data_IF_881217426086
#
_entry.id   IF_881217426086
#
_cell.length_a   1.000
_cell.length_b   1.000
_cell.length_c   1.000
_cell.angle_alpha   90.00
_cell.angle_beta   90.00
_cell.angle_gamma   90.00
#
_symmetry.space_group_name_H-M   'P 1'
#
loop_
_entity.id
_entity.type
_entity.pdbx_description
1 polymer ?
#
# COMPACT_ATOMS: atom_id res chain seq x y z
N UNK A 1 -32.18 -23.20 13.69
CA UNK A 1 -31.02 -22.38 12.62
C UNK A 1 -30.22 -22.89 13.99
N UNK A 2 -29.07 -23.72 13.70
CA UNK A 2 -27.61 -24.00 14.65
C UNK A 2 -27.20 -22.11 14.49
N UNK A 3 -26.65 -21.32 16.05
CA UNK A 3 -25.98 -20.05 15.49
C UNK A 3 -24.72 -20.92 15.37
N UNK A 4 -24.48 -20.43 13.77
CA UNK A 4 -22.92 -20.56 13.29
C UNK A 4 -21.78 -20.18 14.54
N UNK A 5 -21.05 -20.79 14.69
CA UNK A 5 -19.69 -20.92 15.89
C UNK A 5 -18.68 -20.29 14.91
N UNK A 6 -18.29 -18.86 15.54
CA UNK A 6 -17.46 -18.16 15.26
C UNK A 6 -16.23 -18.25 16.38
N UNK A 7 -14.69 -19.16 15.75
CA UNK A 7 -13.88 -18.89 16.93
C UNK A 7 -12.56 -17.72 15.92
N UNK A 8 -12.26 -17.08 17.16
CA UNK A 8 -11.23 -16.18 17.28
C UNK A 8 -9.99 -16.30 18.17
N UNK A 9 -8.93 -16.05 17.61
CA UNK A 9 -7.63 -16.80 18.72
C UNK A 9 -6.50 -15.66 17.68
N UNK A 10 -6.62 -14.79 18.66
CA UNK A 10 -5.31 -13.42 18.90
C UNK A 10 -3.96 -13.75 19.50
N UNK A 11 -2.54 -14.41 19.11
CA UNK A 11 -1.51 -14.63 19.47
C UNK A 11 -1.48 -15.84 20.45
N UNK A 12 -2.17 -16.56 19.53
CA UNK A 12 -2.57 -18.53 20.12
C UNK A 12 -3.13 -18.33 21.81
N UNK A 13 -3.94 -17.26 21.50
CA UNK A 13 -5.44 -17.00 22.83
C UNK A 13 -6.87 -17.33 22.21
N UNK A 14 -7.69 -18.38 22.53
CA UNK A 14 -9.18 -18.29 22.13
C UNK A 14 -9.31 -17.02 23.06
N UNK A 15 -10.69 -15.86 22.06
CA UNK A 15 -11.11 -14.75 22.43
C UNK A 15 -12.54 -15.53 22.53
N UNK A 16 -13.59 -14.86 23.50
CA UNK A 16 -14.56 -15.04 23.97
C UNK A 16 -15.42 -13.98 23.57
N UNK A 17 -16.51 -13.99 22.59
CA UNK A 17 -17.03 -12.62 22.33
C UNK A 17 -17.65 -11.94 23.15
N UNK A 18 -17.91 -10.62 23.80
CA UNK A 18 -19.13 -10.01 24.45
C UNK A 18 -20.04 -9.06 23.48
N UNK A 19 -21.17 -9.10 24.32
CA UNK A 19 -22.38 -9.12 23.79
C UNK A 19 -22.55 -9.19 22.13
N UNK A 20 -21.82 -9.84 21.23
CA UNK A 20 -22.33 -10.81 20.36
C UNK A 20 -21.36 -10.50 19.49
N UNK A 21 -20.23 -9.23 19.89
CA UNK A 21 -18.66 -8.74 19.21
C UNK A 21 -17.81 -9.37 19.98
N UNK A 22 -16.68 -9.36 19.53
CA UNK A 22 -15.03 -9.61 19.26
C UNK A 22 -14.41 -8.12 19.59
N UNK A 23 -13.49 -8.13 20.90
CA UNK A 23 -13.14 -7.07 20.95
C UNK A 23 -11.62 -7.71 22.07
N UNK A 24 -10.49 -6.41 20.88
CA UNK A 24 -9.04 -7.09 21.42
C UNK A 24 -8.73 -5.52 21.49
N UNK A 25 -7.90 -5.47 22.14
CA UNK A 25 -6.25 -4.56 22.48
C UNK A 25 -5.49 -4.52 21.80
N UNK A 26 -5.18 -3.99 21.10
CA UNK A 26 -3.14 -4.38 20.23
C UNK A 26 -2.32 -4.01 21.17
N UNK A 27 -1.57 -4.76 21.61
CA UNK A 27 -0.05 -5.10 22.38
C UNK A 27 0.63 -3.86 22.65
N UNK A 28 0.77 -3.39 23.70
CA UNK A 28 1.62 -2.18 23.54
C UNK A 28 2.95 -1.63 23.32
N UNK A 29 3.84 -3.55 22.88
CA UNK A 29 4.85 -3.83 22.04
C UNK A 29 4.56 -3.55 20.73
N UNK A 30 5.45 -3.08 19.85
CA UNK A 30 5.43 -2.65 18.42
C UNK A 30 6.06 -4.69 18.23
N UNK A 31 5.17 -4.31 16.45
CA UNK A 31 5.22 -5.40 15.61
C UNK A 31 4.14 -6.13 14.89
N UNK A 32 4.26 -7.31 14.98
CA UNK A 32 3.23 -7.67 13.97
C UNK A 32 2.58 -8.88 14.68
N UNK A 33 0.91 -8.77 15.00
CA UNK A 33 0.59 -10.08 15.68
C UNK A 33 -0.38 -10.41 14.57
N UNK A 34 -0.84 -11.80 15.26
CA UNK A 34 -1.65 -12.62 14.45
C UNK A 34 -3.27 -12.49 14.50
N UNK A 35 -4.36 -12.34 14.32
CA UNK A 35 -5.56 -12.35 14.68
C UNK A 35 -6.29 -13.63 13.63
N UNK A 36 -6.80 -14.97 13.77
CA UNK A 36 -6.94 -15.77 13.20
C UNK A 36 -8.65 -15.80 12.90
N UNK A 37 -9.42 -15.64 12.69
CA UNK A 37 -11.17 -15.57 12.37
C UNK A 37 -11.48 -17.16 11.72
N UNK A 38 -12.14 -17.73 12.01
CA UNK A 38 -12.52 -19.04 11.56
C UNK A 38 -13.76 -19.67 11.94
N UNK A 39 -14.83 -20.00 11.08
CA UNK A 39 -15.77 -20.31 10.93
C UNK A 39 -15.66 -21.88 11.37
N UNK A 40 -17.11 -22.52 11.72
CA UNK A 40 -17.28 -23.77 11.42
C UNK A 40 -17.48 -24.73 9.89
N UNK A 41 -17.97 -23.87 8.94
CA UNK A 41 -17.82 -23.72 7.99
C UNK A 41 -16.84 -23.86 7.12
N UNK A 42 -15.39 -24.56 7.47
CA UNK A 42 -14.26 -24.54 7.13
C UNK A 42 -13.86 -22.87 6.61
N UNK A 43 -14.63 -21.62 6.59
CA UNK A 43 -14.02 -20.53 6.33
C UNK A 43 -12.64 -19.94 7.15
N UNK A 44 -11.51 -19.80 6.52
CA UNK A 44 -10.85 -18.91 7.96
C UNK A 44 -10.03 -17.67 7.21
N UNK A 45 -9.81 -17.18 8.40
CA UNK A 45 -9.90 -15.66 7.67
C UNK A 45 -8.19 -15.30 8.71
N UNK A 46 -6.84 -14.55 8.02
CA UNK A 46 -5.78 -14.60 9.07
C UNK A 46 -5.59 -12.82 8.66
N UNK A 47 -5.62 -12.20 9.70
CA UNK A 47 -5.45 -10.98 9.72
C UNK A 47 -3.74 -10.10 10.60
N UNK A 48 -3.69 -9.58 9.54
CA UNK A 48 -2.31 -9.08 10.30
C UNK A 48 -2.33 -7.80 10.92
N UNK A 49 -1.81 -7.47 11.95
CA UNK A 49 -2.13 -6.28 12.75
C UNK A 49 -0.78 -5.95 13.58
N UNK A 50 -0.68 -4.84 12.70
CA UNK A 50 0.68 -4.06 13.37
C UNK A 50 0.52 -2.88 13.96
N UNK A 51 1.40 -3.03 15.23
CA UNK A 51 1.75 -1.98 16.34
C UNK A 51 2.45 -1.47 15.84
N UNK A 52 2.60 0.02 15.70
CA UNK A 52 3.38 0.92 14.96
C UNK A 52 4.61 1.34 15.99
N UNK A 53 5.76 1.58 15.57
CA UNK A 53 6.81 2.56 16.31
C UNK A 53 6.33 4.40 16.56
N UNK A 54 6.49 4.62 17.37
CA UNK A 54 5.51 5.85 17.24
C UNK A 54 6.72 6.79 17.15
N UNK A 55 6.81 7.76 16.39
CA UNK A 55 7.53 8.78 15.74
C UNK A 55 7.92 9.82 16.72
N UNK A 56 7.74 9.54 17.86
CA UNK A 56 8.06 10.75 19.22
C UNK A 56 8.66 10.03 19.13
N UNK A 57 9.28 8.99 18.97
CA UNK A 57 10.94 8.53 19.62
C UNK A 57 11.60 8.29 18.69
N UNK A 58 11.61 9.13 17.34
CA UNK A 58 12.27 10.24 16.49
C UNK A 58 13.60 11.01 16.84
N UNK A 59 14.56 11.04 16.87
CA UNK A 59 15.61 11.69 17.10
C UNK A 59 16.58 12.38 16.10
N UNK A 60 17.04 13.57 16.13
CA UNK A 60 17.68 14.06 14.56
C UNK A 60 16.69 13.89 13.36
N UNK A 61 15.49 12.88 13.11
CA UNK A 61 15.29 12.85 12.12
C UNK A 61 15.68 11.37 11.61
N UNK A 62 15.52 10.42 12.49
CA UNK A 62 16.04 9.30 12.56
C UNK A 62 15.10 8.39 13.51
N UNK A 63 14.66 6.93 12.72
CA UNK A 63 14.43 6.03 13.98
C UNK A 63 15.69 5.21 14.10
N UNK A 64 15.73 4.59 15.30
CA UNK A 64 17.12 3.55 15.26
C UNK A 64 18.14 4.79 14.50
N UNK A 65 18.86 3.48 13.40
CA UNK A 65 19.25 4.04 12.17
C UNK A 65 19.30 4.18 11.17
N UNK A 66 17.81 4.36 10.74
CA UNK A 66 17.48 4.52 9.87
C UNK A 66 16.63 5.82 9.68
N UNK A 67 17.35 6.68 8.23
CA UNK A 67 17.18 8.16 8.25
C UNK A 67 15.31 7.99 7.81
N UNK A 68 14.48 9.17 8.74
CA UNK A 68 13.19 8.71 8.00
C UNK A 68 13.00 10.57 7.48
N UNK A 69 13.89 11.42 7.95
CA UNK A 69 13.87 12.93 7.39
C UNK A 69 12.37 13.73 7.85
N UNK A 70 12.09 14.55 7.65
CA UNK A 70 11.43 15.52 8.18
C UNK A 70 10.35 15.67 7.18
N UNK A 71 9.17 15.69 8.10
CA UNK A 71 7.44 15.58 7.55
C UNK A 71 7.23 17.04 7.41
N UNK A 72 6.71 17.58 6.33
CA UNK A 72 5.98 19.08 6.23
C UNK A 72 5.50 19.31 7.61
N UNK A 73 5.97 20.65 8.36
CA UNK A 73 5.43 20.87 9.30
C UNK A 73 3.48 21.25 9.87
N UNK A 74 3.01 21.70 8.37
CA UNK A 74 1.53 21.82 8.82
C UNK A 74 0.84 21.15 7.38
N UNK A 75 -0.30 20.43 7.63
CA UNK A 75 -0.87 19.53 6.31
C UNK A 75 -0.88 20.78 5.30
N UNK A 76 -0.89 20.02 4.15
CA UNK A 76 -1.22 21.04 3.01
C UNK A 76 -2.76 21.56 2.83
N UNK A 77 -2.99 22.60 3.40
CA UNK A 77 -4.08 23.42 3.02
C UNK A 77 -5.09 22.92 4.46
N UNK A 78 -4.34 22.69 5.38
CA UNK A 78 -4.91 21.42 6.43
C UNK A 78 -5.81 20.72 6.20
N UNK A 79 -5.81 20.25 5.21
CA UNK A 79 -6.17 18.53 4.80
C UNK A 79 -5.85 17.45 5.43
N UNK A 80 -6.75 16.92 6.48
CA UNK A 80 -5.56 15.92 7.15
C UNK A 80 -5.21 14.72 6.35
N UNK A 81 -5.28 14.40 5.27
CA UNK A 81 -4.74 13.36 4.47
C UNK A 81 -3.37 13.53 4.42
N UNK A 82 -2.78 14.72 4.60
CA UNK A 82 -1.39 15.28 4.94
C UNK A 82 -1.14 15.62 6.47
N UNK A 83 -2.01 15.02 7.27
CA UNK A 83 -1.30 15.10 8.45
C UNK A 83 0.08 14.49 8.77
N UNK A 84 0.80 15.21 9.69
CA UNK A 84 2.17 14.36 9.92
C UNK A 84 1.85 13.03 10.61
N UNK A 85 2.39 11.28 10.16
CA UNK A 85 1.98 10.27 10.89
C UNK A 85 2.27 10.48 12.23
N UNK A 86 1.23 9.01 12.98
CA UNK A 86 1.71 8.99 14.83
C UNK A 86 2.32 7.98 14.74
N UNK A 87 3.10 7.21 13.68
CA UNK A 87 4.03 6.40 13.64
C UNK A 87 4.07 5.77 12.33
N UNK A 88 5.43 4.39 12.46
CA UNK A 88 5.47 3.64 11.49
C UNK A 88 5.49 2.12 11.40
N UNK A 89 5.04 1.29 10.59
CA UNK A 89 5.14 0.17 10.65
C UNK A 89 7.37 0.00 10.88
N UNK A 90 7.27 -0.55 11.64
CA UNK A 90 8.77 -1.31 11.77
C UNK A 90 9.11 -2.73 10.30
N UNK A 91 9.90 -2.40 9.62
CA UNK A 91 10.09 -3.86 8.70
C UNK A 91 11.44 -4.45 8.87
N UNK A 92 10.92 -5.18 9.30
CA UNK A 92 12.87 -6.70 9.47
C UNK A 92 12.79 -7.39 8.10
N UNK A 93 13.71 -8.08 8.50
CA UNK A 93 13.95 -9.29 7.57
C UNK A 93 12.99 -10.26 7.53
N UNK A 94 12.35 -10.76 8.66
CA UNK A 94 11.51 -11.68 8.87
C UNK A 94 9.64 -11.23 8.30
N UNK A 95 9.44 -10.44 8.34
CA UNK A 95 8.21 -9.82 8.15
C UNK A 95 8.01 -8.84 6.59
N UNK A 96 8.91 -9.39 5.67
CA UNK A 96 9.13 -8.82 4.80
C UNK A 96 7.86 -9.30 3.71
N UNK A 97 7.77 -10.79 3.52
CA UNK A 97 6.43 -10.95 2.58
C UNK A 97 5.68 -11.46 3.70
N UNK A 98 5.05 -10.52 4.85
CA UNK A 98 3.63 -10.38 5.71
C UNK A 98 2.69 -9.74 4.90
N UNK A 99 1.78 -10.49 4.41
CA UNK A 99 0.51 -9.84 3.41
C UNK A 99 -0.78 -8.55 4.50
N UNK A 100 0.13 -7.33 3.69
CA UNK A 100 -1.00 -5.76 3.64
C UNK A 100 -2.35 -6.67 3.58
N UNK A 101 -2.40 -7.41 2.50
CA UNK A 101 -4.10 -7.77 1.49
C UNK A 101 -3.54 -8.68 0.95
N UNK A 102 -4.82 -9.50 0.24
CA UNK A 102 -4.57 -11.00 -0.84
C UNK A 102 -3.20 -11.01 -1.32
N UNK A 103 -3.26 -9.42 -2.29
CA UNK A 103 -2.02 -9.70 -3.28
C UNK A 103 -1.05 -8.57 -3.10
N UNK A 104 -0.82 -7.85 -1.93
CA UNK A 104 0.33 -7.28 -1.30
C UNK A 104 0.80 -7.48 -0.28
N UNK A 105 2.14 -7.43 -0.32
CA UNK A 105 3.07 -7.70 0.89
C UNK A 105 3.90 -6.27 1.78
N UNK A 106 4.40 -6.55 2.87
CA UNK A 106 5.19 -5.54 3.15
C UNK A 106 6.69 -4.90 2.52
N UNK A 107 7.10 -5.73 1.81
CA UNK A 107 8.61 -5.69 0.95
C UNK A 107 7.93 -4.54 -0.52
N UNK A 108 6.71 -4.96 -1.00
CA UNK A 108 5.81 -4.09 -2.15
C UNK A 108 5.80 -2.28 -1.90
N UNK A 109 5.91 -2.08 -0.36
CA UNK A 109 5.89 -1.13 0.16
C UNK A 109 7.27 -0.29 0.56
N UNK A 110 8.26 -1.13 0.47
CA UNK A 110 9.87 -1.01 1.44
C UNK A 110 10.35 0.44 0.46
N UNK A 111 11.12 1.12 1.16
CA UNK A 111 11.73 2.39 0.43
C UNK A 111 12.74 1.81 -0.10
N UNK A 112 13.31 2.14 -1.39
CA UNK A 112 14.58 2.01 -2.02
C UNK A 112 15.81 2.80 -1.52
N UNK A 113 15.45 3.77 -0.19
CA UNK A 113 16.55 3.92 0.28
C UNK A 113 17.22 2.99 0.92
N UNK A 114 19.18 3.38 0.54
CA UNK A 114 19.76 2.53 1.06
C UNK A 114 19.95 1.76 2.69
N UNK A 115 20.57 1.47 3.46
CA UNK A 115 20.22 1.22 4.69
C UNK A 115 20.08 -0.20 5.14
N UNK A 116 20.46 -1.00 6.04
CA UNK A 116 19.81 -1.79 6.89
C UNK A 116 18.77 -1.87 8.00
N UNK A 117 18.12 -2.96 8.14
CA UNK A 117 17.30 -3.11 8.75
C UNK A 117 17.38 -2.70 10.59
N UNK A 118 16.29 -2.61 11.10
CA UNK A 118 14.88 -2.59 10.59
C UNK A 118 14.48 -1.09 9.76
N UNK A 119 13.62 -1.03 8.66
CA UNK A 119 13.35 -0.08 8.35
C UNK A 119 12.16 0.44 8.46
N UNK A 120 11.42 1.50 7.67
CA UNK A 120 10.27 1.90 8.43
C UNK A 120 9.26 2.22 7.30
N UNK A 121 7.86 1.62 7.23
CA UNK A 121 7.13 1.91 6.50
C UNK A 121 5.64 2.60 6.86
N UNK A 122 4.64 3.26 5.90
CA UNK A 122 3.66 3.79 5.94
C UNK A 122 2.67 3.36 4.68
N UNK A 123 1.55 2.70 5.22
CA UNK A 123 0.41 2.11 4.30
C UNK A 123 -0.32 2.81 4.75
N UNK A 124 -1.27 3.00 3.70
CA UNK A 124 -2.41 3.77 4.09
C UNK A 124 -3.46 2.59 3.38
N UNK A 125 -4.44 2.50 4.29
CA UNK A 125 -5.51 1.12 4.13
C UNK A 125 -6.05 1.49 2.69
N UNK A 126 -6.86 2.56 2.58
CA UNK A 126 -7.56 3.10 1.07
C UNK A 126 -6.56 2.46 0.46
N UNK A 127 -5.56 2.58 0.14
CA UNK A 127 -4.55 2.52 -1.21
C UNK A 127 -4.37 1.00 -1.10
N UNK A 128 -4.50 0.43 -0.25
CA UNK A 128 -4.20 -1.29 -0.26
C UNK A 128 -5.46 -1.50 -0.99
N UNK A 129 -6.38 -1.12 -0.35
CA UNK A 129 -7.91 -1.60 -1.09
C UNK A 129 -8.05 -1.13 -2.10
N UNK A 130 -7.86 -0.06 -2.94
CA UNK A 130 -7.61 0.62 -4.01
C UNK A 130 -7.11 -0.37 -4.73
N UNK A 131 -5.84 -0.49 -4.98
CA UNK A 131 -4.80 -1.77 -5.66
C UNK A 131 -5.35 -2.91 -6.07
N UNK A 132 -6.15 -3.40 -4.67
CA UNK A 132 -6.84 -4.58 -4.91
C UNK A 132 -7.92 -4.66 -6.06
N UNK A 133 -8.55 -3.51 -5.99
CA UNK A 133 -10.17 -2.95 -6.60
C UNK A 133 -9.63 -3.50 -8.02
N UNK A 134 -8.17 -2.50 -8.26
CA UNK A 134 -8.07 -2.23 -9.97
C UNK A 134 -7.36 -3.63 -10.36
N UNK A 135 -6.87 -4.67 -9.40
CA UNK A 135 -6.09 -5.70 -9.98
C UNK A 135 -7.57 -6.83 -10.30
N UNK A 136 -8.47 -6.54 -9.23
CA UNK A 136 -9.87 -7.69 -9.79
C UNK A 136 -10.46 -7.01 -11.30
N UNK A 137 -10.58 -5.74 -11.60
CA UNK A 137 -10.94 -4.93 -12.52
C UNK A 137 -10.69 -5.38 -13.49
N UNK A 138 -9.06 -5.50 -13.70
CA UNK A 138 -8.32 -5.58 -14.53
C UNK A 138 -8.46 -7.11 -15.29
N UNK A 139 -8.34 -8.26 -14.05
CA UNK A 139 -8.42 -9.77 -13.95
C UNK A 139 -9.92 -9.88 -14.90
N UNK A 140 -10.91 -8.97 -14.43
CA UNK A 140 -12.39 -9.13 -14.90
C UNK A 140 -12.08 -8.26 -16.50
N UNK A 141 -11.50 -7.72 -16.76
CA UNK A 141 -11.21 -6.98 -18.75
C UNK A 141 -10.23 -8.12 -18.96
N UNK A 142 -9.75 -9.67 -18.76
CA UNK A 142 -8.79 -10.54 -19.39
C UNK A 142 -7.78 -10.00 -19.71
N UNK A 143 -6.93 -8.92 -18.75
CA UNK A 143 -6.04 -8.55 -18.69
C UNK A 143 -4.82 -9.74 -18.01
N UNK A 144 -4.18 -10.08 -18.51
CA UNK A 144 -3.40 -10.72 -17.78
C UNK A 144 -2.26 -10.44 -16.81
N UNK A 145 -2.58 -10.37 -15.55
CA UNK A 145 -1.41 -9.78 -14.42
C UNK A 145 -1.77 -11.05 -13.11
N UNK A 146 -0.87 -10.99 -12.39
CA UNK A 146 -0.55 -12.22 -11.19
C UNK A 146 -0.32 -10.71 -9.83
N UNK A 147 0.22 -10.29 -10.25
CA UNK A 147 0.22 -8.79 -9.54
C UNK A 147 1.23 -7.75 -9.83
N UNK A 148 0.90 -6.35 -9.67
CA UNK A 148 1.64 -5.58 -9.62
C UNK A 148 3.13 -5.37 -9.62
N UNK A 149 3.82 -4.88 -10.83
CA UNK A 149 5.31 -4.26 -9.96
C UNK A 149 5.62 -2.97 -9.59
N UNK A 150 6.40 -3.10 -8.55
CA UNK A 150 6.26 -1.51 -7.78
C UNK A 150 7.73 -0.88 -8.25
N UNK A 151 7.59 -0.03 -8.62
CA UNK A 151 8.73 0.88 -9.21
C UNK A 151 9.04 1.93 -7.52
N UNK A 152 7.85 2.40 -6.87
CA UNK A 152 7.76 2.57 -5.77
C UNK A 152 6.47 2.51 -4.86
N UNK A 153 6.72 2.07 -3.37
CA UNK A 153 5.53 2.53 -2.75
C UNK A 153 5.76 3.55 -1.37
N UNK A 154 6.17 3.08 -0.11
CA UNK A 154 6.09 4.21 0.72
C UNK A 154 8.08 4.48 0.57
N UNK A 155 7.58 5.78 0.25
CA UNK A 155 9.20 6.85 0.61
C UNK A 155 9.39 7.57 1.82
N UNK A 156 10.45 7.11 2.25
CA UNK A 156 10.67 8.20 3.54
C UNK A 156 10.62 9.82 3.04
N UNK A 157 10.55 10.92 4.03
CA UNK A 157 10.45 12.05 3.98
C UNK A 157 11.97 12.72 3.16
N UNK A 158 13.17 12.10 3.80
CA UNK A 158 14.43 12.31 3.42
C UNK A 158 14.65 11.67 2.12
N UNK A 159 14.08 10.47 1.92
CA UNK A 159 14.44 10.02 -0.07
C UNK A 159 13.85 10.71 -0.72
N UNK A 160 12.27 10.76 -0.79
CA UNK A 160 11.57 11.50 -1.32
C UNK A 160 12.83 12.93 -1.97
N UNK A 161 12.82 13.72 -1.08
CA UNK A 161 13.98 14.79 -1.41
C UNK A 161 15.09 14.44 -2.02
N UNK A 162 15.58 13.18 -1.68
CA UNK A 162 17.01 13.12 -2.04
C UNK A 162 16.83 12.89 -3.44
N UNK A 163 15.74 12.14 -3.97
CA UNK A 163 15.60 12.32 -5.27
C UNK A 163 14.76 13.11 -6.13
N UNK A 164 14.68 14.35 -5.55
CA UNK A 164 14.08 15.61 -6.08
C UNK A 164 12.58 15.69 -6.29
N UNK A 165 12.19 14.65 -5.75
CA UNK A 165 10.45 14.94 -5.57
C UNK A 165 9.80 15.65 -4.50
N UNK A 166 8.69 16.62 -4.87
CA UNK A 166 8.77 17.81 -4.45
C UNK A 166 7.95 17.38 -2.91
N UNK A 167 8.18 18.39 -1.96
CA UNK A 167 7.11 17.99 -0.76
C UNK A 167 5.67 17.90 -0.71
N UNK A 168 5.11 17.27 0.43
CA UNK A 168 3.57 16.69 0.28
C UNK A 168 3.59 15.61 -1.41
N UNK A 169 4.14 14.84 -1.75
CA UNK A 169 4.28 13.93 -2.12
C UNK A 169 3.17 12.50 -1.71
N UNK A 170 2.16 12.27 -2.06
CA UNK A 170 1.38 10.78 -1.68
C UNK A 170 2.41 9.71 -1.11
N UNK A 171 3.24 9.25 -2.02
CA UNK A 171 4.45 8.76 -1.25
C UNK A 171 4.47 8.89 0.43
N UNK A 172 4.95 9.47 0.60
CA UNK A 172 5.30 10.08 2.21
C UNK A 172 4.59 9.56 3.38
N UNK A 173 3.38 10.20 2.86
CA UNK A 173 2.18 9.86 3.78
C UNK A 173 1.84 8.17 3.05
N UNK A 174 2.01 7.25 2.81
CA UNK A 174 1.91 5.80 2.25
C UNK A 174 0.79 5.69 1.88
N UNK A 175 0.62 6.95 0.90
CA UNK A 175 -1.09 7.00 0.46
C UNK A 175 -0.52 6.76 -1.29
N UNK A 176 0.36 6.22 -1.87
CA UNK A 176 0.99 6.47 -3.04
C UNK A 176 1.66 5.25 -3.99
N UNK A 177 1.22 4.70 -4.93
CA UNK A 177 2.53 3.42 -4.98
C UNK A 177 2.54 3.50 -7.10
N UNK A 178 3.84 3.87 -7.30
CA UNK A 178 4.03 3.94 -8.55
C UNK A 178 4.32 2.30 -8.86
N UNK A 179 3.23 2.11 -10.32
CA UNK A 179 3.04 0.56 -10.80
C UNK A 179 2.88 0.37 -12.02
N UNK A 180 3.48 -1.16 -12.75
CA UNK A 180 3.29 -1.70 -13.71
C UNK A 180 2.99 -3.07 -13.55
N UNK A 181 2.38 -3.21 -14.90
CA UNK A 181 2.53 -4.54 -15.22
C UNK A 181 3.37 -5.52 -15.87
N UNK A 182 3.71 -6.56 -15.83
CA UNK A 182 5.61 -7.40 -15.86
C UNK A 182 5.22 -8.52 -15.63
N UNK A 183 4.53 -9.44 -16.31
CA UNK A 183 4.44 -10.78 -16.14
C UNK A 183 5.91 -11.79 -16.14
N UNK A 184 6.49 -11.41 -17.35
CA UNK A 184 7.41 -12.21 -17.99
C UNK A 184 8.53 -11.78 -16.97
N UNK A 185 8.69 -10.81 -16.36
CA UNK A 185 10.13 -10.13 -15.28
C UNK A 185 10.82 -9.47 -16.14
N UNK A 186 10.82 -9.41 -17.35
CA UNK A 186 12.09 -8.23 -18.31
C UNK A 186 12.10 -7.03 -17.67
N UNK A 187 11.18 -6.33 -16.96
CA UNK A 187 11.32 -5.39 -16.09
C UNK A 187 10.66 -4.16 -17.05
N UNK A 188 10.05 -4.64 -18.49
CA UNK A 188 9.28 -3.29 -19.01
C UNK A 188 8.07 -3.54 -18.63
N UNK A 189 7.13 -2.52 -18.95
CA UNK A 189 5.69 -3.16 -18.98
C UNK A 189 5.32 -3.82 -20.25
N UNK A 190 4.22 -5.17 -19.99
CA UNK A 190 3.66 -5.57 -21.07
C UNK A 190 2.71 -4.71 -22.09
N UNK A 191 2.44 -5.67 -23.16
CA UNK A 191 1.57 -5.28 -24.15
C UNK A 191 -0.09 -5.15 -23.29
N UNK A 192 -0.31 -4.36 -22.95
CA UNK A 192 -1.72 -3.86 -21.88
C UNK A 192 -3.00 -3.45 -23.18
N UNK A 193 -2.52 -3.20 -24.51
CA UNK A 193 -3.01 -2.87 -25.40
C UNK A 193 -3.57 -3.78 -26.52
N UNK A 194 -2.76 -4.42 -26.60
CA UNK A 194 -2.83 -6.01 -27.53
C UNK A 194 -2.49 -5.47 -28.80
N UNK A 195 -1.83 -4.22 -29.17
CA UNK A 195 -1.09 -4.13 -30.62
C UNK A 195 0.13 -4.88 -30.87
N UNK A 196 0.56 -5.86 -29.76
CA UNK A 196 2.14 -6.50 -30.18
C UNK A 196 3.15 -5.55 -30.16
N UNK A 197 2.98 -3.89 -29.69
CA UNK A 197 4.09 -3.03 -29.33
C UNK A 197 3.88 -3.08 -27.43
N UNK A 198 5.54 -3.00 -27.25
CA UNK A 198 5.72 -2.56 -25.75
C UNK A 198 5.89 -1.31 -25.75
N UNK A 199 5.02 -0.13 -25.49
CA UNK A 199 5.19 1.05 -26.05
C UNK A 199 4.88 2.06 -24.77
N UNK A 200 4.32 3.33 -25.09
CA UNK A 200 4.03 4.44 -24.11
C UNK A 200 2.13 4.05 -24.32
N UNK A 201 1.79 3.53 -25.14
CA UNK A 201 0.35 3.38 -25.41
C UNK A 201 0.11 2.21 -24.45
N UNK A 202 0.65 1.54 -23.76
CA UNK A 202 0.47 0.44 -22.71
C UNK A 202 -0.18 1.01 -21.60
N UNK A 203 0.53 2.08 -21.24
CA UNK A 203 0.61 2.69 -19.97
C UNK A 203 -0.85 3.83 -20.02
N UNK A 204 -0.82 4.37 -21.35
CA UNK A 204 -1.85 4.98 -21.43
C UNK A 204 -3.37 4.72 -21.88
N UNK A 205 -2.90 2.95 -22.31
CA UNK A 205 -4.06 2.09 -22.10
C UNK A 205 -4.57 2.46 -20.29
N UNK A 206 -3.66 1.40 -19.88
CA UNK A 206 -4.13 1.41 -18.38
C UNK A 206 -4.62 2.11 -17.65
N UNK A 207 -3.88 3.64 -17.80
CA UNK A 207 -3.97 4.92 -17.12
C UNK A 207 -5.77 5.03 -17.14
N UNK A 208 -6.31 4.32 -19.15
CA UNK A 208 -7.83 4.86 -19.33
C UNK A 208 -8.71 4.14 -18.67
N UNK A 209 -7.97 3.16 -18.59
CA UNK A 209 -8.88 1.44 -17.77
C UNK A 209 -9.14 2.42 -15.79
N UNK A 210 -7.93 2.72 -15.69
CA UNK A 210 -8.39 3.00 -14.20
C UNK A 210 -9.28 4.44 -13.89
N UNK A 211 -9.08 4.75 -14.93
CA UNK A 211 -9.32 6.61 -14.72
C UNK A 211 -11.09 6.41 -15.04
N UNK A 212 -11.19 5.43 -16.01
CA UNK A 212 -13.02 5.47 -16.17
C UNK A 212 -13.77 4.60 -15.23
N UNK A 213 -12.83 4.48 -13.71
CA UNK A 213 -13.31 3.83 -12.88
C UNK A 213 -14.23 5.22 -11.74
N UNK A 214 -13.55 6.54 -11.87
CA UNK A 214 -13.89 7.67 -11.52
C UNK A 214 -15.34 7.89 -11.45
N UNK A 215 -16.14 7.97 -12.51
CA UNK A 215 -17.29 7.47 -12.59
C UNK A 215 -18.42 6.20 -11.98
N UNK A 216 -17.71 5.33 -11.26
CA UNK A 216 -18.86 3.95 -10.62
C UNK A 216 -18.64 4.53 -9.17
N UNK A 217 -19.79 4.09 -8.21
CA UNK A 217 -19.97 4.50 -7.32
C UNK A 217 -19.28 3.70 -6.45
N UNK A 218 -19.15 2.02 -6.53
CA UNK A 218 -18.43 1.66 -6.06
C UNK A 218 -16.91 2.15 -5.53
N UNK A 219 -16.47 3.20 -6.48
CA UNK A 219 -14.74 3.70 -6.41
C UNK A 219 -15.09 5.33 -6.02
N UNK A 220 -15.79 5.83 -5.47
CA UNK A 220 -16.06 6.68 -4.86
C UNK A 220 -14.85 7.29 -3.06
N UNK A 221 -14.78 5.62 -2.52
CA UNK A 221 -14.14 5.64 -1.83
C UNK A 221 -12.36 5.47 -1.76
N UNK A 222 -12.28 5.23 -3.48
CA UNK A 222 -10.71 5.14 -3.27
C UNK A 222 -10.29 6.00 -4.88
N UNK A 223 -11.04 7.84 -4.79
CA UNK A 223 -10.79 8.68 -5.21
C UNK A 223 -9.34 8.85 -4.91
N UNK A 224 -8.32 9.44 -6.33
CA UNK A 224 -6.69 9.96 -6.06
C UNK A 224 -6.50 10.38 -7.19
N UNK A 225 -5.00 10.79 -6.94
CA UNK A 225 -4.28 11.11 -8.30
C UNK A 225 -4.10 9.84 -8.89
N UNK A 226 -3.91 10.06 -10.02
CA UNK A 226 -3.51 8.96 -11.11
C UNK A 226 -3.08 9.98 -12.10
N UNK A 227 -1.34 9.17 -12.64
CA UNK A 227 -0.53 10.05 -13.37
C UNK A 227 0.55 9.00 -14.29
N UNK A 228 0.67 9.59 -15.33
CA UNK A 228 1.53 8.55 -16.10
C UNK A 228 3.06 8.83 -16.41
N UNK A 229 4.17 7.85 -16.28
CA UNK A 229 5.48 8.23 -16.27
C UNK A 229 6.07 7.64 -17.16
N UNK A 230 6.73 7.76 -18.49
CA UNK A 230 7.00 7.67 -20.10
C UNK A 230 8.27 7.48 -18.94
N UNK A 231 8.62 5.79 -19.74
CA UNK A 231 10.24 4.94 -19.90
C UNK A 231 11.16 6.13 -19.97
N UNK A 232 12.05 5.87 -19.21
CA UNK A 232 13.56 6.64 -19.36
C UNK A 232 14.65 5.41 -18.91
N UNK A 233 15.72 5.71 -19.02
CA UNK A 233 16.72 4.66 -18.80
C UNK A 233 16.79 4.33 -17.29
N UNK A 234 16.21 4.78 -16.01
CA UNK A 234 16.00 4.57 -15.00
C UNK A 234 14.83 3.59 -14.37
N UNK A 235 13.62 3.61 -15.62
CA UNK A 235 12.57 2.66 -14.90
C UNK A 235 11.54 2.57 -16.52
N UNK A 236 10.62 1.57 -16.30
CA UNK A 236 9.76 1.40 -17.47
C UNK A 236 8.66 2.40 -17.27
N UNK A 237 8.11 3.06 -18.60
CA UNK A 237 6.42 3.05 -18.28
C UNK A 237 5.92 2.83 -16.86
N UNK A 238 5.50 3.75 -16.32
CA UNK A 238 4.53 3.36 -14.93
C UNK A 238 3.28 4.09 -14.85
N UNK A 239 2.45 3.95 -14.13
CA UNK A 239 1.49 4.63 -13.51
C UNK A 239 1.17 5.14 -11.89
N UNK A 240 1.57 6.08 -12.02
CA UNK A 240 1.34 6.67 -10.16
C UNK A 240 -0.26 6.68 -10.02
N UNK A 241 -0.40 5.92 -8.84
CA UNK A 241 -1.55 5.91 -8.19
C UNK A 241 -1.58 6.24 -6.65
N UNK A 242 -2.42 7.31 -6.08
CA UNK A 242 -2.79 7.49 -4.83
C UNK A 242 -4.08 7.90 -4.49
N UNK A 243 -4.48 7.81 -3.24
CA UNK A 243 -5.66 7.31 -2.50
C UNK A 243 -6.12 8.77 -1.76
N UNK A 244 -5.87 10.12 -2.22
CA UNK A 244 -5.66 11.22 -1.99
C UNK A 244 -6.67 11.75 -1.34
N UNK A 245 -8.26 11.40 -2.32
CA UNK A 245 -9.58 11.47 -1.44
C UNK A 245 -10.74 12.61 -2.43
N UNK A 246 -9.44 12.87 -3.64
CA UNK A 246 -9.79 13.60 -4.90
C UNK A 246 -9.44 13.59 -6.01
N UNK A 247 -9.72 13.81 -6.80
CA UNK A 247 -9.58 13.92 -8.39
C UNK A 247 -8.22 14.35 -8.80
N UNK A 248 -7.06 13.72 -9.36
CA UNK A 248 -5.69 14.68 -9.83
C UNK A 248 -5.22 13.86 -11.00
N UNK A 249 -4.89 14.09 -12.21
CA UNK A 249 -4.35 13.90 -12.98
C UNK A 249 -2.88 14.39 -13.90
N UNK A 250 -1.98 13.75 -14.43
CA UNK A 250 -0.83 14.81 -15.07
C UNK A 250 0.11 13.47 -15.86
#
# INVERSE_FOLDING_TARGET
>A
MSKKKIMVRFENKVQSPQKGSYSFTAPRKKGNYELLIRSDESCSMLVNIFVKVSLSHMKKGYLNRYRIGNYPKKPLNNNPVYAKPKGLLEVTQENLNLKLSPNLVVSDFVCKQEGGFPKYILVNERLLLKLEYILDMLLNKNIKISKFKFISGYRTPYYNKLIGNVPYSRHIYGGAADIFIDEDNDGRMDDINGDNKFDQKDADHLYSLIDKQHRHEEYKEYLGGLGIYKRTQAHPSFIHIDARGYKSRW
#
